data_IF_156135723289
#
_entry.id   IF_156135723289
#
_cell.length_a   1.000
_cell.length_b   1.000
_cell.length_c   1.000
_cell.angle_alpha   90.00
_cell.angle_beta   90.00
_cell.angle_gamma   90.00
#
_symmetry.space_group_name_H-M   'P 1'
#
loop_
_entity.id
_entity.type
_entity.pdbx_description
1 polymer ?
#
# COMPACT_ATOMS: atom_id res chain seq x y z
N UNK A 1 15.81 -1.38 53.98
CA UNK A 1 14.57 -1.54 53.21
C UNK A 1 15.08 -2.48 51.96
N UNK A 2 16.36 -1.16 51.36
CA UNK A 2 17.03 -1.61 50.43
C UNK A 2 18.05 -3.16 50.29
N UNK A 3 18.77 -2.86 51.75
CA UNK A 3 19.53 -3.25 51.89
C UNK A 3 19.32 -4.64 52.60
N UNK A 4 17.76 -4.82 53.13
CA UNK A 4 17.76 -6.08 53.97
C UNK A 4 17.38 -6.57 52.78
N UNK A 5 16.61 -6.09 51.74
CA UNK A 5 15.46 -6.98 50.60
C UNK A 5 17.11 -7.52 50.27
N UNK A 6 17.79 -6.61 49.75
CA UNK A 6 19.40 -6.96 48.68
C UNK A 6 20.32 -8.58 49.97
N UNK A 7 19.84 -9.04 50.65
CA UNK A 7 20.60 -9.74 51.36
C UNK A 7 19.97 -10.67 51.80
N UNK A 8 18.43 -10.88 51.54
CA UNK A 8 17.44 -11.70 51.94
C UNK A 8 17.47 -12.41 50.07
N UNK A 9 17.79 -11.39 49.27
CA UNK A 9 18.02 -12.13 47.63
C UNK A 9 19.25 -13.01 47.31
N UNK A 10 20.22 -12.02 48.50
CA UNK A 10 21.32 -12.75 48.30
C UNK A 10 21.97 -14.57 48.56
N UNK A 11 21.16 -14.62 49.84
CA UNK A 11 21.17 -15.66 50.37
C UNK A 11 19.91 -16.74 49.96
N UNK A 12 19.80 -16.65 49.01
CA UNK A 12 18.96 -17.77 48.21
C UNK A 12 19.73 -18.93 47.17
N UNK A 13 19.68 -19.72 47.40
CA UNK A 13 20.36 -20.91 46.31
C UNK A 13 20.54 -20.59 44.84
N UNK A 14 19.18 -19.63 44.76
CA UNK A 14 19.32 -19.49 43.28
C UNK A 14 19.19 -18.09 42.57
N UNK A 15 20.23 -17.48 43.39
CA UNK A 15 20.19 -15.90 43.17
C UNK A 15 20.93 -15.63 41.81
N UNK A 16 21.71 -16.26 41.22
CA UNK A 16 22.61 -15.60 39.78
C UNK A 16 21.50 -16.30 38.94
N UNK A 17 20.62 -17.38 39.07
CA UNK A 17 19.62 -17.65 38.12
C UNK A 17 18.24 -16.24 38.24
N UNK A 18 17.85 -16.05 39.31
CA UNK A 18 17.12 -14.59 39.74
C UNK A 18 17.35 -13.21 39.25
N UNK A 19 18.49 -13.33 39.21
CA UNK A 19 19.35 -12.00 38.71
C UNK A 19 19.34 -12.26 37.02
N UNK A 20 19.73 -13.33 36.62
CA UNK A 20 20.17 -13.32 35.04
C UNK A 20 18.50 -13.29 34.50
N UNK A 21 17.56 -13.79 35.68
CA UNK A 21 15.81 -13.58 34.96
C UNK A 21 15.55 -11.85 33.65
N UNK A 22 15.99 -10.67 34.67
CA UNK A 22 15.42 -9.67 33.80
C UNK A 22 16.22 -9.12 32.04
N UNK A 23 17.74 -9.62 32.23
CA UNK A 23 18.12 -9.86 31.26
C UNK A 23 17.90 -10.12 30.15
N UNK A 24 17.79 -11.92 30.46
CA UNK A 24 17.51 -13.02 29.57
C UNK A 24 15.77 -12.34 28.94
N UNK A 25 14.78 -12.12 29.55
CA UNK A 25 13.30 -11.62 29.55
C UNK A 25 13.34 -10.49 28.75
N UNK A 26 14.36 -9.38 28.58
CA UNK A 26 14.85 -8.38 28.02
C UNK A 26 14.75 -8.87 26.63
N UNK A 27 15.82 -9.73 26.56
CA UNK A 27 16.65 -10.10 25.34
C UNK A 27 15.66 -11.00 24.40
N UNK A 28 14.55 -12.06 25.22
CA UNK A 28 13.81 -13.02 24.49
C UNK A 28 12.32 -12.17 24.12
N UNK A 29 12.17 -11.00 25.04
CA UNK A 29 11.00 -10.32 24.98
C UNK A 29 11.58 -9.59 23.15
N UNK A 30 12.55 -8.95 22.97
CA UNK A 30 12.88 -8.46 21.76
C UNK A 30 13.34 -9.28 20.60
N UNK A 31 13.83 -10.50 20.79
CA UNK A 31 13.66 -11.54 19.38
C UNK A 31 12.75 -11.47 19.06
N UNK A 32 11.59 -12.04 20.45
CA UNK A 32 10.62 -12.53 19.54
C UNK A 32 9.27 -11.49 19.26
N UNK A 33 9.17 -10.46 19.73
CA UNK A 33 8.68 -9.23 18.56
C UNK A 33 9.27 -9.32 17.83
N UNK A 34 10.20 -9.14 17.25
CA UNK A 34 11.17 -8.85 15.92
C UNK A 34 10.33 -10.01 15.11
N UNK A 35 10.60 -11.53 15.53
CA UNK A 35 10.14 -12.52 14.86
C UNK A 35 8.45 -12.37 14.35
N UNK A 36 7.73 -11.90 15.21
CA UNK A 36 6.35 -11.51 15.27
C UNK A 36 5.91 -10.72 14.21
N UNK A 37 7.25 -9.90 14.17
CA UNK A 37 6.68 -8.50 12.94
C UNK A 37 7.32 -9.16 11.32
N UNK A 38 8.17 -9.90 11.71
CA UNK A 38 8.59 -10.51 10.89
C UNK A 38 8.02 -11.06 10.18
N UNK A 39 7.05 -12.17 10.85
CA UNK A 39 5.80 -13.34 10.43
C UNK A 39 4.68 -12.38 9.62
N UNK A 40 4.29 -11.53 10.55
CA UNK A 40 3.29 -10.64 9.75
C UNK A 40 3.77 -10.09 8.36
N UNK A 41 4.70 -9.76 7.81
CA UNK A 41 5.11 -9.45 6.57
C UNK A 41 5.61 -10.44 5.23
N UNK A 42 6.42 -11.67 5.98
CA UNK A 42 7.24 -12.67 5.61
C UNK A 42 6.64 -13.59 5.84
N UNK A 43 6.71 -14.70 4.89
CA UNK A 43 7.21 -14.78 3.63
C UNK A 43 5.78 -14.24 2.33
N UNK A 44 6.30 -13.44 1.42
CA UNK A 44 5.07 -13.12 0.63
C UNK A 44 4.58 -14.01 -0.30
N UNK A 45 5.12 -14.88 -0.93
CA UNK A 45 4.40 -16.40 -1.35
C UNK A 45 4.12 -17.06 -0.29
N UNK A 46 3.58 -17.76 -0.34
CA UNK A 46 3.44 -18.93 0.52
C UNK A 46 4.52 -20.30 0.50
N UNK A 47 5.03 -20.52 1.93
CA UNK A 47 6.35 -21.30 1.59
C UNK A 47 5.58 -22.85 1.95
N UNK A 48 6.04 -23.64 1.53
CA UNK A 48 5.35 -25.16 2.16
C UNK A 48 4.91 -26.24 0.96
N UNK A 49 3.94 -27.40 1.67
CA UNK A 49 4.16 -28.48 1.05
C UNK A 49 2.22 -27.76 1.02
N UNK A 50 1.63 -27.87 -0.20
CA UNK A 50 -0.24 -27.26 -0.55
C UNK A 50 -0.61 -28.56 -0.78
N UNK A 51 -1.18 -29.34 0.41
CA UNK A 51 -2.08 -30.16 0.42
C UNK A 51 -3.32 -29.92 0.23
N UNK A 52 -3.72 -30.06 -1.23
CA UNK A 52 -5.04 -29.93 -1.79
C UNK A 52 -6.39 -31.07 -1.07
N UNK A 53 -7.09 -30.39 -0.45
CA UNK A 53 -8.52 -31.35 0.50
C UNK A 53 -8.62 -31.40 2.09
N UNK A 54 -7.86 -30.51 3.05
CA UNK A 54 -7.60 -30.70 4.52
C UNK A 54 -9.18 -29.89 4.45
N UNK A 55 -9.81 -30.17 5.53
CA UNK A 55 -11.00 -29.59 6.43
C UNK A 55 -10.48 -27.96 6.97
N UNK A 56 -11.74 -27.38 7.44
CA UNK A 56 -10.90 -25.70 8.08
C UNK A 56 -10.58 -24.80 6.66
N UNK A 57 -10.16 -25.11 5.59
CA UNK A 57 -9.20 -23.76 4.65
C UNK A 57 -7.77 -23.71 4.95
N UNK A 58 -7.40 -24.98 5.32
CA UNK A 58 -5.72 -24.94 5.84
C UNK A 58 -5.92 -25.07 3.66
N UNK A 59 -4.47 -24.38 3.60
CA UNK A 59 -3.84 -24.31 2.32
C UNK A 59 -2.57 -25.22 2.19
N UNK A 60 -2.58 -26.25 2.98
CA UNK A 60 -1.60 -26.70 3.80
C UNK A 60 -0.74 -26.70 4.44
N UNK A 61 0.40 -27.66 4.90
CA UNK A 61 1.45 -27.43 6.17
C UNK A 61 2.73 -25.92 5.06
N UNK A 62 1.89 -24.96 5.81
CA UNK A 62 3.19 -23.92 5.16
C UNK A 62 3.01 -22.39 6.16
N UNK A 63 3.80 -21.27 5.84
CA UNK A 63 3.90 -20.37 6.73
C UNK A 63 3.42 -19.42 5.46
N UNK A 64 2.88 -18.31 5.44
CA UNK A 64 2.37 -17.16 4.69
C UNK A 64 3.01 -16.31 5.41
N UNK A 65 3.18 -14.77 5.46
CA UNK A 65 2.88 -13.51 6.04
C UNK A 65 1.25 -13.49 6.17
N UNK A 66 0.71 -12.67 6.97
CA UNK A 66 -0.94 -12.71 7.72
C UNK A 66 -1.19 -11.22 6.67
N UNK A 67 -0.44 -10.11 6.68
CA UNK A 67 -0.46 -9.39 5.63
C UNK A 67 -0.89 -9.87 4.18
N UNK A 68 0.18 -10.56 3.57
CA UNK A 68 -0.15 -10.88 2.20
C UNK A 68 -1.30 -11.98 2.05
N UNK A 69 -1.54 -12.85 2.95
CA UNK A 69 -2.44 -14.20 2.68
C UNK A 69 -3.60 -13.53 2.97
N UNK A 70 -3.68 -12.19 3.60
CA UNK A 70 -5.71 -11.77 3.57
C UNK A 70 -5.52 -10.74 2.65
N UNK A 71 -4.70 -9.98 2.01
CA UNK A 71 -4.55 -9.29 0.89
C UNK A 71 -6.08 -8.36 0.50
N UNK A 72 -6.94 -9.50 0.11
CA UNK A 72 -7.79 -9.23 -0.52
C UNK A 72 -8.94 -8.74 0.50
N UNK A 73 -8.92 -9.17 1.70
CA UNK A 73 -10.16 -8.65 3.10
C UNK A 73 -9.21 -7.40 3.02
N UNK A 74 -8.26 -7.31 3.19
CA UNK A 74 -7.45 -5.66 3.82
C UNK A 74 -7.99 -5.09 2.23
N UNK A 75 -7.71 -5.30 1.38
CA UNK A 75 -7.65 -4.46 0.16
C UNK A 75 -9.11 -3.59 0.17
N UNK A 76 -10.41 -4.04 0.37
CA UNK A 76 -11.66 -3.90 0.29
C UNK A 76 -11.89 -2.66 0.98
N UNK A 77 -11.41 -2.98 2.44
CA UNK A 77 -11.45 -1.56 3.49
C UNK A 77 -10.87 -0.40 3.47
N UNK A 78 -9.44 -0.48 2.83
CA UNK A 78 -8.36 0.59 2.35
C UNK A 78 -8.76 1.32 1.20
N UNK A 79 -9.60 0.32 -0.11
CA UNK A 79 -10.29 0.88 -1.05
C UNK A 79 -11.54 1.90 -0.52
N UNK A 80 -12.66 1.45 -0.18
CA UNK A 80 -13.74 2.20 0.71
C UNK A 80 -13.12 3.40 1.30
N UNK A 81 -12.45 3.15 1.97
CA UNK A 81 -11.81 4.48 2.94
C UNK A 81 -11.47 5.03 2.07
N UNK A 82 -10.05 4.52 1.43
CA UNK A 82 -9.23 5.91 0.18
C UNK A 82 -10.23 6.65 -0.94
N UNK A 83 -11.19 5.95 -1.59
CA UNK A 83 -12.20 6.49 -2.72
C UNK A 83 -12.98 7.48 -1.91
N UNK A 84 -13.59 7.21 -0.83
CA UNK A 84 -14.65 8.29 -0.64
C UNK A 84 -13.82 9.39 0.19
N UNK A 85 -12.84 9.54 0.32
CA UNK A 85 -11.63 11.12 0.26
C UNK A 85 -11.24 11.34 -1.05
N UNK A 86 -11.01 10.22 -2.29
CA UNK A 86 -10.52 10.72 -3.26
C UNK A 86 -11.24 12.35 -3.84
N UNK A 87 -12.76 12.41 -3.43
CA UNK A 87 -13.44 13.51 -4.17
C UNK A 87 -14.17 12.79 -5.41
N UNK A 88 -15.18 13.67 -6.32
CA UNK A 88 -15.20 13.16 -7.74
C UNK A 88 -14.36 13.11 -8.47
N UNK A 89 -14.30 11.75 -9.65
CA UNK A 89 -13.16 11.15 -10.52
C UNK A 89 -13.03 12.08 -11.21
N UNK A 90 -13.85 13.41 -11.75
CA UNK A 90 -13.86 14.04 -12.90
C UNK A 90 -13.05 15.02 -12.36
N UNK A 91 -12.78 15.53 -11.02
CA UNK A 91 -12.14 16.53 -10.13
C UNK A 91 -10.74 16.24 -10.36
N UNK A 92 -10.59 14.51 -9.87
CA UNK A 92 -8.87 13.98 -10.24
C UNK A 92 -8.71 13.51 -11.68
N UNK A 93 -9.50 13.61 -12.76
CA UNK A 93 -8.72 13.53 -13.81
C UNK A 93 -8.75 15.07 -14.39
N UNK A 94 -9.06 16.01 -13.92
CA UNK A 94 -9.15 16.92 -14.86
C UNK A 94 -7.66 17.80 -14.28
N UNK A 95 -7.81 17.37 -12.57
CA UNK A 95 -6.49 17.72 -11.81
C UNK A 95 -5.33 17.09 -12.38
N UNK A 96 -5.11 15.76 -13.76
CA UNK A 96 -4.20 14.95 -14.17
C UNK A 96 -3.71 16.09 -15.71
N UNK A 97 -4.21 17.46 -15.99
CA UNK A 97 -4.34 17.95 -17.50
C UNK A 97 -4.52 17.22 -18.21
N UNK A 98 -5.63 16.71 -18.72
CA UNK A 98 -6.16 16.18 -20.12
C UNK A 98 -6.26 16.80 -21.19
N UNK A 99 -5.59 17.97 -21.80
CA UNK A 99 -4.85 18.32 -22.67
C UNK A 99 -3.90 17.83 -23.21
N UNK A 100 -3.04 18.16 -21.84
CA UNK A 100 -1.37 17.44 -22.11
C UNK A 100 -1.43 16.18 -21.95
N UNK A 101 -2.23 15.00 -21.64
CA UNK A 101 -2.27 13.96 -21.98
C UNK A 101 -2.76 13.84 -23.46
N UNK A 102 -3.53 14.23 -23.95
CA UNK A 102 -4.09 14.17 -25.23
C UNK A 102 -2.95 14.59 -26.43
N UNK A 103 -1.73 16.16 -25.75
CA UNK A 103 -0.85 16.52 -26.83
C UNK A 103 0.32 15.27 -26.39
N UNK A 104 0.74 14.77 -25.09
CA UNK A 104 1.45 13.68 -25.42
C UNK A 104 1.17 12.63 -26.26
N UNK A 105 0.18 11.77 -25.48
CA UNK A 105 -0.66 10.49 -26.95
C UNK A 105 -0.14 11.01 -28.55
N UNK A 106 -0.96 12.08 -28.78
CA UNK A 106 -0.71 12.33 -29.71
C UNK A 106 0.48 12.53 -30.53
N UNK A 107 1.49 12.84 -29.78
CA UNK A 107 2.82 13.02 -30.38
C UNK A 107 3.45 11.87 -30.22
N UNK A 108 2.85 10.98 -29.38
CA UNK A 108 3.43 9.51 -29.34
C UNK A 108 3.02 8.27 -30.95
N UNK A 109 1.85 8.61 -30.64
CA UNK A 109 1.29 7.97 -32.12
C UNK A 109 1.54 8.73 -33.21
N UNK A 110 1.58 9.65 -33.55
CA UNK A 110 2.25 10.67 -34.72
C UNK A 110 3.18 9.79 -35.17
N UNK A 111 4.44 9.71 -34.14
CA UNK A 111 5.57 9.04 -35.04
C UNK A 111 5.14 7.57 -35.48
N UNK A 112 4.39 6.71 -34.30
CA UNK A 112 4.47 5.59 -35.43
C UNK A 112 2.89 5.41 -36.44
N UNK A 113 2.39 6.67 -36.90
CA UNK A 113 1.01 6.29 -37.58
C UNK A 113 0.89 6.00 -38.94
N UNK A 114 2.06 6.05 -39.77
CA UNK A 114 2.26 5.94 -41.25
C UNK A 114 2.70 3.97 -40.51
N UNK A 115 3.16 3.53 -39.78
CA UNK A 115 3.32 2.31 -39.75
C UNK A 115 2.26 1.33 -38.94
N UNK A 116 1.26 1.76 -37.83
CA UNK A 116 -0.11 1.82 -37.90
C UNK A 116 -1.03 1.41 -38.68
N UNK A 117 -1.42 2.43 -39.68
CA UNK A 117 -2.17 2.74 -41.02
C UNK A 117 -1.91 1.61 -41.89
N UNK A 118 -0.38 1.50 -41.94
CA UNK A 118 -0.24 0.02 -43.18
C UNK A 118 -0.30 -1.37 -42.62
N UNK A 119 -0.08 -1.29 -41.14
CA UNK A 119 -0.45 -2.72 -40.27
C UNK A 119 -1.91 -3.04 -40.53
N UNK A 120 -2.85 -1.83 -39.84
CA UNK A 120 -3.87 -1.86 -39.85
C UNK A 120 -4.56 -2.81 -41.44
N UNK A 121 -3.87 -2.00 -42.61
CA UNK A 121 -4.55 -1.94 -44.05
C UNK A 121 -3.98 -3.16 -44.53
N UNK A 122 -2.60 -3.58 -44.14
CA UNK A 122 -2.65 -4.97 -44.59
C UNK A 122 -2.81 -6.18 -43.92
N UNK A 123 -3.38 -5.97 -42.51
CA UNK A 123 -3.53 -6.77 -41.83
C UNK A 123 -5.57 -7.28 -42.58
N UNK A 124 -5.95 -6.58 -43.38
CA UNK A 124 -7.91 -6.52 -43.60
C UNK A 124 -7.14 -6.90 -44.84
N UNK A 125 -6.81 -6.05 -45.81
CA UNK A 125 -6.97 -5.60 -46.67
C UNK A 125 -5.47 -5.49 -47.80
N UNK A 126 -4.90 -6.79 -47.58
CA UNK A 126 -3.30 -6.87 -48.38
C UNK A 126 -3.11 -6.89 -49.53
N UNK A 127 -4.35 -7.03 -50.25
CA UNK A 127 -4.20 -6.77 -51.85
C UNK A 127 -4.82 -5.65 -52.26
N UNK A 128 -5.84 -4.81 -51.61
CA UNK A 128 -5.81 -3.27 -51.91
C UNK A 128 -4.70 -2.58 -51.20
N UNK A 129 -4.01 -3.02 -49.68
CA UNK A 129 -3.29 -1.70 -49.48
C UNK A 129 -2.18 -2.41 -50.83
N UNK A 130 -1.31 -3.28 -51.09
CA UNK A 130 -0.12 -3.73 -51.39
C UNK A 130 -0.36 -2.79 -52.92
N UNK A 131 -1.68 -2.84 -53.53
CA UNK A 131 -1.70 -2.25 -55.00
C UNK A 131 -2.28 -0.67 -55.04
N UNK A 132 -2.18 -0.34 -54.12
CA UNK A 132 -2.91 1.10 -53.82
C UNK A 132 -1.48 1.96 -53.88
N UNK A 133 -1.71 2.75 -55.46
CA UNK A 133 -0.74 3.43 -55.33
C UNK A 133 0.07 4.26 -54.51
N UNK A 134 1.02 4.93 -54.39
CA UNK A 134 1.86 5.60 -53.39
C UNK A 134 1.49 7.40 -53.41
N UNK A 135 0.70 7.71 -54.55
CA UNK A 135 -0.02 8.92 -54.18
C UNK A 135 -0.87 8.77 -53.01
N UNK A 136 -1.48 7.92 -53.65
CA UNK A 136 -3.19 7.55 -52.60
C UNK A 136 -2.91 7.15 -51.14
N UNK A 137 -1.95 6.56 -50.71
CA UNK A 137 -1.19 6.16 -49.76
C UNK A 137 -0.89 7.62 -49.29
N UNK A 138 -0.28 8.24 -49.74
CA UNK A 138 0.25 9.56 -48.70
C UNK A 138 -0.48 10.34 -48.66
N UNK A 139 -1.73 10.38 -49.32
CA UNK A 139 -2.89 11.52 -49.23
C UNK A 139 -3.46 11.02 -47.68
N UNK A 140 -3.70 9.77 -47.61
CA UNK A 140 -4.24 9.05 -46.74
C UNK A 140 -3.86 9.13 -45.45
N UNK A 141 -1.98 9.04 -45.29
CA UNK A 141 -1.52 9.44 -43.89
C UNK A 141 -1.81 10.88 -43.73
N UNK A 142 -1.05 11.98 -44.69
CA UNK A 142 -1.42 13.23 -44.68
C UNK A 142 -3.02 13.70 -44.12
N UNK A 143 -3.89 12.94 -44.37
CA UNK A 143 -5.18 13.57 -43.97
C UNK A 143 -5.53 13.16 -42.69
N UNK A 144 -4.68 11.59 -42.06
CA UNK A 144 -4.91 11.18 -41.20
C UNK A 144 -4.45 11.76 -39.62
N UNK A 145 -3.15 12.54 -40.00
CA UNK A 145 -2.13 13.11 -39.57
C UNK A 145 -3.03 14.66 -39.52
N UNK A 146 -3.68 15.18 -40.17
CA UNK A 146 -4.24 15.96 -39.82
C UNK A 146 -5.44 15.96 -39.06
N UNK A 147 -5.80 15.18 -38.72
CA UNK A 147 -6.77 14.88 -37.22
C UNK A 147 -6.67 14.60 -36.29
N UNK A 148 -5.54 13.83 -36.43
CA UNK A 148 -4.90 13.13 -35.08
C UNK A 148 -5.74 13.42 -33.79
N UNK A 149 -4.73 14.84 -34.47
CA UNK A 149 -4.54 15.75 -32.68
C UNK A 149 -6.04 16.44 -31.94
N UNK A 150 -6.86 16.62 -33.10
CA UNK A 150 -8.31 16.77 -33.11
C UNK A 150 -9.27 15.78 -32.32
N UNK A 151 -9.36 14.83 -32.82
CA UNK A 151 -9.78 13.18 -32.41
C UNK A 151 -9.38 12.94 -31.55
N UNK A 152 -7.46 13.16 -31.20
CA UNK A 152 -6.83 12.37 -29.51
C UNK A 152 -7.48 13.23 -28.36
N UNK A 153 -7.65 14.78 -28.91
CA UNK A 153 -7.91 15.80 -27.60
C UNK A 153 -9.61 15.38 -27.40
N UNK A 154 -10.36 15.36 -28.81
CA UNK A 154 -11.59 14.96 -28.69
C UNK A 154 -12.10 13.68 -27.43
N UNK A 155 -11.49 12.56 -27.83
CA UNK A 155 -11.53 11.18 -27.39
C UNK A 155 -10.71 11.56 -25.77
N UNK A 156 -9.76 11.90 -25.41
CA UNK A 156 -9.31 11.85 -24.15
C UNK A 156 -10.62 13.05 -23.32
N UNK A 157 -10.92 14.16 -23.76
CA UNK A 157 -11.78 14.78 -22.94
C UNK A 157 -13.05 14.07 -22.66
N UNK A 158 -13.86 13.33 -23.83
CA UNK A 158 -14.41 12.56 -23.59
C UNK A 158 -14.29 11.47 -22.46
N UNK A 159 -13.67 10.70 -22.96
CA UNK A 159 -13.21 9.65 -21.66
C UNK A 159 -13.22 10.28 -20.48
N UNK A 160 -12.25 11.03 -19.88
CA UNK A 160 -12.43 12.40 -18.77
C UNK A 160 -13.78 12.78 -18.26
N UNK A 161 -14.94 13.29 -19.31
CA UNK A 161 -16.10 13.83 -18.57
C UNK A 161 -16.86 12.75 -18.39
N UNK A 162 -16.33 11.38 -18.81
CA UNK A 162 -17.46 9.94 -18.66
C UNK A 162 -17.00 9.07 -17.93
N UNK A 163 -15.83 9.64 -17.19
CA UNK A 163 -14.95 8.72 -16.32
C UNK A 163 -15.82 7.55 -15.22
N UNK A 164 -16.47 8.61 -14.91
CA UNK A 164 -17.24 7.94 -13.66
C UNK A 164 -18.44 6.88 -13.76
N UNK A 165 -18.88 6.69 -15.07
CA UNK A 165 -19.16 5.92 -16.14
C UNK A 165 -18.34 4.99 -16.87
N UNK A 166 -17.28 5.14 -16.77
CA UNK A 166 -16.36 4.13 -17.69
C UNK A 166 -15.51 3.35 -16.43
N UNK A 167 -14.85 3.76 -14.68
CA UNK A 167 -14.36 3.21 -14.94
C UNK A 167 -14.48 2.42 -13.16
N UNK A 168 -14.96 1.39 -12.69
CA UNK A 168 -14.93 0.96 -11.11
C UNK A 168 -13.80 1.21 -10.15
N UNK A 169 -13.65 2.08 -10.12
CA UNK A 169 -12.15 2.28 -9.19
C UNK A 169 -12.35 1.48 -7.87
N UNK A 170 -13.19 0.60 -7.64
CA UNK A 170 -13.41 0.00 -6.55
C UNK A 170 -12.68 -1.38 -6.91
N UNK A 171 -13.22 -1.87 -8.18
CA UNK A 171 -12.66 -3.01 -8.47
C UNK A 171 -11.44 -3.06 -8.77
N UNK A 172 -10.98 -2.01 -9.55
CA UNK A 172 -9.25 -1.71 -10.24
C UNK A 172 -8.18 -1.68 -9.17
N UNK A 173 -8.60 -1.36 -7.94
CA UNK A 173 -7.62 -0.59 -6.65
C UNK A 173 -7.82 -2.10 -6.14
N UNK A 174 -8.53 -3.04 -5.52
CA UNK A 174 -8.89 -4.15 -5.12
C UNK A 174 -7.68 -5.16 -6.56
N UNK A 175 -8.74 -5.35 -7.33
CA UNK A 175 -7.58 -6.55 -8.31
C UNK A 175 -6.55 -6.27 -8.65
N UNK A 176 -5.95 -4.76 -8.42
CA UNK A 176 -4.55 -4.61 -8.45
C UNK A 176 -3.80 -4.63 -7.10
N UNK A 177 -4.37 -4.88 -5.50
CA UNK A 177 -3.90 -4.87 -4.20
C UNK A 177 -4.15 -6.74 -4.63
N UNK A 178 -4.87 -7.27 -4.48
CA UNK A 178 -5.02 -8.54 -4.68
C UNK A 178 -3.83 -9.77 -5.30
N UNK A 179 -3.65 -9.07 -6.72
CA UNK A 179 -2.46 -9.23 -7.60
C UNK A 179 -1.11 -8.87 -7.21
N UNK A 180 -0.91 -7.78 -6.79
CA UNK A 180 0.19 -7.20 -6.30
C UNK A 180 0.21 -7.33 -4.74
N UNK A 181 0.16 -8.73 -4.00
CA UNK A 181 0.88 -8.92 -2.40
C UNK A 181 2.21 -8.04 -2.25
N UNK A 182 3.13 -7.78 -3.38
CA UNK A 182 3.77 -7.26 -2.69
C UNK A 182 3.97 -5.49 -2.60
N UNK A 183 3.04 -4.61 -3.36
CA UNK A 183 2.79 -4.09 -2.97
C UNK A 183 1.70 -3.44 -2.13
N UNK A 184 1.23 -4.11 -1.40
CA UNK A 184 0.48 -4.32 -0.28
C UNK A 184 1.77 -4.87 0.63
N UNK A 185 2.35 -4.95 1.49
CA UNK A 185 3.41 -5.22 2.00
C UNK A 185 4.12 -4.11 2.04
N UNK A 186 4.77 -3.39 1.10
CA UNK A 186 5.76 -2.57 0.61
C UNK A 186 4.80 -1.17 1.57
N UNK A 187 3.71 -0.96 0.84
CA UNK A 187 2.43 -0.15 1.29
C UNK A 187 2.58 -0.03 3.21
N UNK A 188 2.37 -0.96 3.87
CA UNK A 188 2.17 -0.89 5.18
C UNK A 188 3.86 -1.26 5.63
N UNK A 189 4.45 -1.05 5.47
CA UNK A 189 6.05 -1.19 5.75
C UNK A 189 6.77 0.01 5.84
N UNK A 190 6.34 1.06 4.29
CA UNK A 190 6.84 2.48 4.25
C UNK A 190 6.32 3.15 5.41
N UNK A 191 4.50 2.89 4.97
CA UNK A 191 3.94 3.81 6.46
C UNK A 191 4.12 3.36 7.59
N UNK A 192 4.39 2.32 8.34
CA UNK A 192 4.57 1.78 9.18
C UNK A 192 5.85 1.52 9.91
N UNK A 193 6.57 2.08 8.90
CA UNK A 193 8.66 1.69 9.63
C UNK A 193 9.18 2.50 10.40
N UNK A 194 8.01 3.62 11.00
CA UNK A 194 9.11 3.94 12.12
C UNK A 194 8.37 3.47 13.81
N UNK A 195 7.08 3.41 13.53
CA UNK A 195 6.31 2.62 14.58
C UNK A 195 6.83 1.21 14.60
N UNK A 196 7.01 0.32 13.55
CA UNK A 196 7.74 -1.03 14.15
C UNK A 196 8.66 -1.25 14.47
N UNK A 197 9.98 0.23 14.21
CA UNK A 197 10.96 0.08 14.58
C UNK A 197 11.45 0.90 16.11
N UNK A 198 10.00 1.58 16.59
CA UNK A 198 9.95 2.18 17.92
C UNK A 198 9.29 0.65 18.76
N UNK A 199 8.52 -0.37 18.22
CA UNK A 199 7.77 -1.60 18.49
C UNK A 199 8.98 -1.99 18.92
N UNK A 200 9.54 -2.48 18.27
CA UNK A 200 11.28 -3.04 18.25
C UNK A 200 11.97 -2.85 19.63
N UNK A 201 12.72 -1.46 19.53
CA UNK A 201 13.27 -0.56 20.27
C UNK A 201 12.43 -0.90 22.13
N UNK A 202 11.41 -0.25 21.78
CA UNK A 202 10.56 -0.26 23.16
C UNK A 202 10.24 -1.80 23.99
N UNK A 203 10.25 -3.15 23.33
CA UNK A 203 10.20 -4.05 23.52
C UNK A 203 10.99 -4.90 24.81
N UNK A 204 11.98 -4.92 24.08
CA UNK A 204 13.34 -4.85 25.81
C UNK A 204 13.13 -4.23 26.30
N UNK A 205 13.04 -2.60 26.49
CA UNK A 205 12.58 -2.11 28.04
C UNK A 205 10.98 -2.89 28.43
N UNK A 206 10.14 -3.04 28.10
CA UNK A 206 8.76 -3.70 28.14
C UNK A 206 9.05 -4.87 28.62
N UNK A 207 9.93 -6.10 28.23
CA UNK A 207 10.48 -7.05 28.46
C UNK A 207 11.15 -7.41 29.16
N UNK A 208 12.29 -6.04 29.95
CA UNK A 208 13.22 -5.57 31.22
C UNK A 208 12.04 -5.68 32.33
N UNK A 209 10.86 -4.79 32.34
CA UNK A 209 10.01 -4.72 33.33
C UNK A 209 9.49 -5.72 33.45
N UNK A 210 9.14 -6.68 32.96
CA UNK A 210 8.44 -7.98 32.99
C UNK A 210 9.24 -9.12 33.58
N UNK A 211 10.44 -8.82 33.40
CA UNK A 211 11.63 -9.60 33.42
C UNK A 211 11.67 -9.62 35.66
N UNK A 212 11.76 -8.12 36.01
CA UNK A 212 11.57 -7.73 37.28
C UNK A 212 10.20 -8.15 37.98
N UNK A 213 9.17 -7.75 37.42
CA UNK A 213 8.05 -8.78 37.90
C UNK A 213 8.14 -10.14 37.99
N UNK A 214 8.19 -11.27 36.81
CA UNK A 214 8.77 -12.26 36.82
C UNK A 214 9.97 -13.17 38.18
N UNK A 215 10.86 -12.15 38.19
CA UNK A 215 11.91 -12.29 39.42
C UNK A 215 11.06 -12.41 40.75
N UNK A 216 10.27 -11.26 40.73
CA UNK A 216 9.71 -11.29 42.01
C UNK A 216 8.37 -12.56 42.18
N UNK A 217 7.77 -12.99 41.52
CA UNK A 217 7.12 -13.80 41.34
C UNK A 217 7.87 -14.96 41.40
N UNK A 218 8.77 -15.18 40.80
CA UNK A 218 9.92 -16.61 41.27
C UNK A 218 10.58 -16.83 42.34
N UNK A 219 10.33 -15.58 43.09
CA UNK A 219 10.85 -15.36 44.59
C UNK A 219 9.83 -15.89 45.47
N UNK A 220 8.60 -15.60 45.50
CA UNK A 220 7.25 -16.02 45.94
C UNK A 220 7.01 -17.43 45.83
N UNK A 221 6.83 -18.09 44.85
CA UNK A 221 6.91 -19.32 43.71
C UNK A 221 7.74 -19.86 42.76
N UNK A 222 8.76 -20.76 44.18
CA UNK A 222 10.08 -21.08 42.98
C UNK A 222 9.46 -22.65 42.28
N UNK A 223 8.65 -22.33 41.58
CA UNK A 223 8.23 -23.56 40.90
C UNK A 223 8.57 -23.15 39.54
N UNK A 224 9.43 -23.87 38.69
CA UNK A 224 10.02 -23.82 37.35
C UNK A 224 9.05 -23.53 36.07
N UNK A 225 7.80 -24.19 36.54
CA UNK A 225 6.46 -23.96 35.37
C UNK A 225 6.60 -22.73 35.14
N UNK A 226 6.32 -21.72 36.24
CA UNK A 226 6.51 -20.09 36.05
C UNK A 226 6.19 -19.79 35.25
N UNK A 227 7.86 -19.98 35.17
CA UNK A 227 8.79 -19.08 33.95
C UNK A 227 8.22 -19.37 32.29
N UNK A 228 7.74 -20.71 31.56
CA UNK A 228 6.94 -20.94 30.61
C UNK A 228 6.12 -20.23 30.94
N UNK A 229 4.85 -20.25 31.85
CA UNK A 229 3.66 -20.08 31.82
C UNK A 229 3.37 -18.54 31.68
N UNK A 230 4.53 -17.68 32.74
CA UNK A 230 4.19 -16.26 32.77
C UNK A 230 4.80 -15.76 31.19
N UNK A 231 6.25 -16.30 31.06
CA UNK A 231 6.27 -15.91 29.23
C UNK A 231 5.19 -15.68 28.13
N UNK A 232 4.57 -17.33 28.26
CA UNK A 232 3.35 -17.12 27.28
C UNK A 232 2.20 -15.59 27.41
N UNK A 233 1.94 -15.21 28.75
CA UNK A 233 1.18 -14.13 29.21
C UNK A 233 1.63 -12.81 28.83
N UNK A 234 3.21 -12.85 29.01
CA UNK A 234 3.99 -11.92 28.92
C UNK A 234 4.00 -11.35 27.43
N UNK A 235 4.41 -12.58 26.42
CA UNK A 235 4.34 -12.65 24.99
C UNK A 235 2.90 -11.92 24.64
N UNK A 236 1.95 -12.15 25.16
CA UNK A 236 0.38 -12.31 24.31
C UNK A 236 0.55 -10.80 24.79
N UNK A 237 1.01 -10.10 26.15
CA UNK A 237 0.27 -8.67 27.09
C UNK A 237 1.09 -7.72 25.87
N UNK A 238 2.81 -8.20 25.62
CA UNK A 238 3.43 -7.29 24.84
C UNK A 238 3.16 -6.81 23.31
N UNK A 239 2.42 -8.30 22.70
CA UNK A 239 2.04 -7.99 21.55
C UNK A 239 0.78 -6.92 21.70
N UNK A 240 -0.31 -7.39 22.36
CA UNK A 240 -1.25 -6.35 22.78
C UNK A 240 -0.81 -4.79 23.15
N UNK A 241 0.34 -4.92 24.22
CA UNK A 241 0.47 -3.40 24.71
C UNK A 241 1.46 -2.76 23.36
N UNK A 242 1.93 -3.29 22.39
CA UNK A 242 2.50 -2.74 21.19
C UNK A 242 1.60 -2.27 20.02
N UNK A 243 0.72 -2.85 19.79
CA UNK A 243 -0.31 -2.77 19.04
C UNK A 243 -1.29 -1.66 20.03
N UNK A 244 -1.89 -1.35 21.03
CA UNK A 244 -2.32 -0.45 21.67
C UNK A 244 -1.40 0.71 21.59
N UNK A 245 -0.33 1.08 21.48
CA UNK A 245 0.51 1.82 21.74
C UNK A 245 1.21 2.81 20.45
N UNK A 246 0.87 1.71 19.46
CA UNK A 246 1.00 2.47 18.07
C UNK A 246 -0.64 3.41 17.54
N UNK A 247 -1.55 2.43 17.87
CA UNK A 247 -3.41 3.85 18.20
C UNK A 247 -3.56 4.54 18.43
N UNK A 248 -3.29 4.27 20.27
CA UNK A 248 -4.13 5.04 21.34
C UNK A 248 -2.89 5.54 22.16
N UNK A 249 -3.01 6.77 22.88
CA UNK A 249 -4.64 7.53 22.75
C UNK A 249 -4.05 8.04 21.27
N UNK A 250 -5.92 7.90 20.60
CA UNK A 250 -6.20 9.03 19.43
C UNK A 250 -5.59 10.67 19.44
N UNK A 251 -6.51 11.00 20.67
CA UNK A 251 -6.30 12.50 20.82
C UNK A 251 -5.02 12.90 22.25
N UNK A 252 -4.16 13.77 21.54
CA UNK A 252 -3.12 13.79 22.83
C UNK A 252 -3.93 14.05 24.38
N UNK A 253 -3.62 13.11 24.69
CA UNK A 253 -3.69 13.00 26.03
C UNK A 253 -2.54 14.09 26.98
N UNK A 254 -2.27 15.12 27.93
CA UNK A 254 -1.76 15.95 28.22
C UNK A 254 -1.70 14.81 30.16
N UNK A 255 0.14 14.27 29.82
CA UNK A 255 0.13 13.77 31.41
C UNK A 255 0.91 15.06 31.48
N UNK A 256 0.43 15.52 32.91
CA UNK A 256 1.62 16.51 33.84
C UNK A 256 2.70 15.72 34.77
N UNK A 257 3.85 16.26 34.57
CA UNK A 257 5.17 15.96 34.97
C UNK A 257 5.83 16.88 35.19
N UNK A 258 6.51 16.56 36.50
CA UNK A 258 7.36 17.74 37.31
C UNK A 258 8.90 17.51 36.75
N UNK A 259 8.77 18.81 35.97
CA UNK A 259 10.13 18.66 34.97
C UNK A 259 11.49 19.52 36.45
N UNK A 260 12.26 18.80 36.99
CA UNK A 260 13.03 19.07 37.79
C UNK A 260 14.59 19.77 36.71
N UNK A 261 14.58 19.42 35.33
CA UNK A 261 15.82 19.61 35.35
C UNK A 261 15.63 20.44 33.23
N UNK A 262 16.45 21.23 32.85
CA UNK A 262 16.30 22.27 31.64
C UNK A 262 17.51 21.45 31.20
N UNK A 263 17.75 21.71 29.97
CA UNK A 263 19.02 21.85 29.00
C UNK A 263 19.37 23.27 28.80
N UNK A 264 20.33 23.34 29.08
CA UNK A 264 20.93 25.05 28.82
C UNK A 264 22.49 24.38 28.07
N UNK A 265 22.68 25.09 26.75
CA UNK A 265 23.81 25.30 25.94
C UNK A 265 24.67 26.41 26.50
N UNK A 266 25.53 25.96 27.02
CA UNK A 266 26.60 26.63 27.85
C UNK A 266 27.74 25.91 26.64
N UNK A 267 28.79 27.08 25.80
CA UNK A 267 29.63 26.69 25.70
C UNK A 267 29.88 25.27 24.50
N UNK A 268 28.77 25.76 23.51
CA UNK A 268 28.35 24.30 22.78
C UNK A 268 28.39 23.04 23.43
N UNK A 269 28.29 22.81 24.90
CA UNK A 269 27.97 21.52 25.43
C UNK A 269 26.51 21.31 26.23
N UNK A 270 25.66 20.47 26.00
CA UNK A 270 24.40 20.45 26.71
C UNK A 270 25.27 20.35 27.97
N UNK A 271 24.32 21.39 29.19
CA UNK A 271 25.48 21.27 30.56
C UNK A 271 23.27 20.82 31.10
N UNK A 272 22.95 19.99 31.96
CA UNK A 272 21.74 20.08 32.87
C UNK A 272 21.71 20.75 34.07
N UNK A 273 20.90 21.88 33.99
CA UNK A 273 20.59 22.62 34.92
C UNK A 273 19.02 22.38 35.19
N UNK A 274 19.83 22.94 37.43
CA UNK A 274 18.38 22.14 38.13
C UNK A 274 17.29 23.61 38.10
N UNK A 275 16.38 23.19 37.68
CA UNK A 275 15.19 24.33 37.77
C UNK A 275 14.62 24.17 38.99
N UNK A 276 13.71 24.92 39.37
CA UNK A 276 12.27 25.14 40.47
C UNK A 276 11.41 23.96 40.26
N UNK A 277 11.10 23.43 40.69
CA UNK A 277 9.84 22.40 40.30
C UNK A 277 8.49 22.91 39.69
N UNK A 278 8.55 22.61 38.07
CA UNK A 278 7.41 23.20 37.63
C UNK A 278 6.66 22.39 36.99
N UNK A 279 5.41 22.39 37.05
CA UNK A 279 4.29 21.74 36.46
C UNK A 279 4.59 21.79 34.97
N UNK A 280 4.91 20.68 33.94
CA UNK A 280 5.21 20.48 32.85
C UNK A 280 3.99 19.36 31.97
N UNK A 281 3.38 19.49 30.96
CA UNK A 281 2.45 18.92 30.12
C UNK A 281 3.21 18.41 29.39
N UNK A 282 3.35 17.13 29.46
CA UNK A 282 3.96 15.75 28.34
C UNK A 282 2.81 15.46 27.74
N UNK A 283 2.80 15.59 26.20
CA UNK A 283 1.24 14.77 25.29
C UNK A 283 2.06 13.63 24.68
N UNK A 284 1.09 13.02 25.73
CA UNK A 284 1.24 11.37 25.29
C UNK A 284 -0.12 11.00 24.08
N UNK A 285 0.28 10.98 22.74
CA UNK A 285 -0.73 10.02 21.54
C UNK A 285 -0.20 8.93 20.73
N UNK A 286 -0.93 8.00 20.48
CA UNK A 286 -0.28 7.04 19.47
C UNK A 286 0.36 7.38 18.10
N UNK A 287 1.58 6.42 18.37
CA UNK A 287 2.73 6.66 17.53
C UNK A 287 2.34 7.06 15.87
N UNK A 288 1.43 6.19 15.28
CA UNK A 288 1.06 7.04 13.99
C UNK A 288 0.13 8.15 14.04
N UNK A 289 -1.03 8.66 15.25
CA UNK A 289 -1.37 9.46 15.31
C UNK A 289 -0.45 10.59 15.12
N UNK A 290 0.67 11.22 16.34
CA UNK A 290 1.37 11.87 16.41
C UNK A 290 2.32 12.28 15.31
N UNK A 291 2.35 11.21 14.20
CA UNK A 291 2.81 11.57 13.24
C UNK A 291 1.79 11.50 11.61
N UNK A 292 0.40 12.01 12.05
CA UNK A 292 -0.37 12.15 11.22
C UNK A 292 0.09 12.71 9.73
N UNK A 293 0.89 13.62 10.12
CA UNK A 293 1.23 14.81 8.86
C UNK A 293 2.20 13.35 7.66
N UNK A 294 3.53 13.54 8.34
CA UNK A 294 4.44 12.50 7.62
C UNK A 294 3.58 11.33 6.83
N UNK A 295 2.83 10.52 7.92
CA UNK A 295 1.95 9.50 7.61
C UNK A 295 1.35 9.84 5.79
N UNK A 296 0.35 10.70 5.97
CA UNK A 296 -0.45 11.24 4.97
C UNK A 296 0.21 11.07 3.64
N UNK A 297 1.45 11.94 4.03
CA UNK A 297 2.42 12.28 2.83
C UNK A 297 2.60 10.80 2.64
N UNK A 298 3.10 9.43 3.10
CA UNK A 298 3.72 8.58 2.49
C UNK A 298 2.70 7.90 1.88
N UNK A 299 1.71 7.61 2.53
CA UNK A 299 -0.18 7.19 2.09
C UNK A 299 -0.01 7.63 1.00
N UNK A 300 0.07 8.94 0.47
CA UNK A 300 -0.73 9.78 -0.51
C UNK A 300 0.19 9.41 -1.89
N UNK A 301 1.61 9.19 -1.56
CA UNK A 301 2.89 9.13 -2.60
C UNK A 301 2.34 7.62 -2.88
N UNK A 302 2.12 6.47 -2.30
CA UNK A 302 2.07 5.04 -2.65
C UNK A 302 0.64 5.07 -3.24
N UNK A 303 -0.73 5.56 -2.91
CA UNK A 303 -2.23 5.82 -3.96
C UNK A 303 -1.96 6.14 -4.97
N UNK A 304 -1.03 7.45 -5.08
CA UNK A 304 -1.11 8.35 -6.44
C UNK A 304 0.23 7.35 -7.44
N UNK A 305 0.89 6.92 -6.72
CA UNK A 305 2.33 5.75 -7.67
C UNK A 305 2.19 5.08 -7.94
N UNK A 306 1.32 3.87 -7.44
CA UNK A 306 1.10 2.60 -6.96
C UNK A 306 -0.51 2.46 -7.51
N UNK A 307 -1.51 3.10 -6.71
CA UNK A 307 -2.85 2.44 -7.07
C UNK A 307 -3.54 3.38 -8.26
N UNK A 308 -3.78 4.44 -7.93
CA UNK A 308 -4.65 5.53 -8.81
C UNK A 308 -3.60 6.14 -9.78
N UNK A 309 -3.00 5.09 -10.56
CA UNK A 309 -2.32 5.40 -11.63
C UNK A 309 -3.02 6.18 -12.89
N UNK A 310 -2.47 6.70 -13.69
CA UNK A 310 -3.32 7.09 -15.19
C UNK A 310 -3.13 5.66 -15.89
N UNK A 311 -1.86 4.97 -15.91
CA UNK A 311 -2.00 3.02 -16.50
C UNK A 311 -2.78 2.22 -16.28
N UNK A 312 -2.86 2.61 -14.90
CA UNK A 312 -4.48 1.45 -13.96
C UNK A 312 -5.56 1.93 -14.37
N UNK A 313 -5.45 3.03 -14.28
CA UNK A 313 -7.00 3.62 -14.31
C UNK A 313 -7.33 3.22 -15.83
N UNK A 314 -6.49 4.23 -17.13
CA UNK A 314 -6.69 3.39 -18.38
C UNK A 314 -6.51 2.21 -18.87
N UNK A 315 -6.08 1.44 -17.76
CA UNK A 315 -6.17 -0.23 -18.23
C UNK A 315 -7.45 -0.44 -17.91
N UNK A 316 -8.35 0.15 -16.97
CA UNK A 316 -9.94 -0.33 -16.38
C UNK A 316 -10.78 0.00 -17.31
N UNK A 317 -10.38 1.10 -17.69
CA UNK A 317 -11.38 1.91 -18.99
C UNK A 317 -11.36 0.79 -20.33
N UNK A 318 -10.23 0.15 -20.67
CA UNK A 318 -9.92 -0.68 -21.62
C UNK A 318 -10.48 -1.79 -21.89
N UNK A 319 -10.29 -2.50 -20.35
CA UNK A 319 -10.16 -3.74 -20.67
C UNK A 319 -11.29 -4.23 -19.39
N UNK A 320 -11.56 -3.17 -18.09
CA UNK A 320 -12.53 -3.47 -17.38
C UNK A 320 -13.64 -4.00 -17.34
N UNK A 321 -14.27 -3.90 -16.44
CA UNK A 321 -15.83 -4.39 -16.16
C UNK A 321 -16.92 -3.55 -17.32
N UNK A 322 -16.34 -2.08 -17.52
CA UNK A 322 -17.29 -1.42 -18.33
C UNK A 322 -16.81 -0.97 -20.13
N UNK A 323 -15.25 -1.77 -20.02
CA UNK A 323 -15.19 -1.46 -21.61
C UNK A 323 -15.71 -1.39 -22.54
N UNK A 324 -16.81 -2.17 -22.67
CA UNK A 324 -17.78 -1.89 -23.59
C UNK A 324 -17.98 -0.70 -24.23
N UNK A 325 -18.87 0.17 -23.57
CA UNK A 325 -18.70 2.00 -23.32
C UNK A 325 -17.58 2.92 -23.62
N UNK A 326 -16.55 2.07 -23.25
CA UNK A 326 -15.14 2.86 -23.33
C UNK A 326 -15.06 2.71 -25.21
N UNK A 327 -15.36 1.39 -25.45
CA UNK A 327 -15.18 1.14 -26.68
C UNK A 327 -16.15 2.04 -27.70
N UNK A 328 -17.45 2.07 -27.38
CA UNK A 328 -18.13 2.68 -28.09
C UNK A 328 -17.82 4.17 -28.05
N UNK A 329 -17.40 4.77 -27.35
CA UNK A 329 -16.79 5.95 -27.66
C UNK A 329 -15.45 6.71 -28.36
N UNK A 330 -14.67 5.19 -28.33
CA UNK A 330 -14.14 5.09 -29.59
C UNK A 330 -14.19 5.12 -30.72
N UNK A 331 -15.16 4.70 -30.81
CA UNK A 331 -16.38 4.22 -31.90
C UNK A 331 -16.48 5.02 -32.57
N UNK A 332 -17.14 6.09 -31.93
CA UNK A 332 -17.75 7.10 -32.64
C UNK A 332 -16.77 8.38 -32.63
N UNK A 333 -15.53 8.21 -32.21
CA UNK A 333 -14.85 9.30 -32.79
C UNK A 333 -13.66 8.97 -33.86
N UNK A 334 -13.06 7.49 -33.70
CA UNK A 334 -12.95 6.85 -34.99
C UNK A 334 -13.90 6.72 -36.42
N UNK A 335 -14.90 6.61 -36.24
CA UNK A 335 -16.46 6.57 -37.05
C UNK A 335 -15.56 7.88 -37.87
N UNK A 336 -16.46 9.20 -37.42
CA UNK A 336 -16.43 10.24 -38.09
C UNK A 336 -15.02 10.40 -38.79
N UNK A 337 -13.83 9.83 -38.45
CA UNK A 337 -12.56 9.65 -39.20
C UNK A 337 -12.74 9.05 -40.77
N UNK A 338 -13.27 7.81 -40.33
CA UNK A 338 -13.40 6.70 -41.51
C UNK A 338 -14.65 7.18 -41.94
N UNK A 339 -15.51 7.71 -41.99
CA UNK A 339 -16.68 8.67 -43.21
C UNK A 339 -16.48 9.73 -43.72
N UNK A 340 -15.18 10.45 -43.48
CA UNK A 340 -14.86 11.39 -44.38
C UNK A 340 -14.54 11.74 -45.73
N UNK A 341 -15.21 11.85 -46.35
CA UNK A 341 -15.44 11.96 -48.12
C UNK A 341 -14.10 11.48 -48.95
N UNK A 342 -13.11 11.87 -48.02
CA UNK A 342 -11.40 10.75 -48.89
C UNK A 342 -11.23 9.76 -48.36
N UNK A 343 -11.49 9.22 -47.39
CA UNK A 343 -11.05 8.31 -46.54
C UNK A 343 -12.29 7.17 -46.74
N UNK A 344 -13.42 7.65 -47.03
CA UNK A 344 -14.60 6.75 -46.96
C UNK A 344 -15.06 6.33 -48.46
N UNK A 345 -14.72 7.09 -49.56
CA UNK A 345 -14.13 6.92 -50.81
C UNK A 345 -13.81 5.85 -51.05
N UNK A 346 -12.18 6.09 -50.87
CA UNK A 346 -10.70 5.17 -50.78
C UNK A 346 -11.40 3.61 -50.38
N UNK A 347 -11.66 3.97 -49.21
CA UNK A 347 -12.62 2.68 -48.38
C UNK A 347 -13.64 1.53 -48.95
N UNK A 348 -14.34 2.13 -49.63
CA UNK A 348 -15.56 1.51 -50.67
C UNK A 348 -15.06 0.98 -51.87
N UNK A 349 -14.45 1.80 -52.75
CA UNK A 349 -14.18 1.16 -53.51
C UNK A 349 -12.92 0.19 -53.89
N UNK A 350 -12.43 0.07 -52.77
CA UNK A 350 -11.48 -1.30 -52.22
C UNK A 350 -12.41 -2.62 -52.05
N UNK A 351 -13.38 -1.86 -50.71
CA UNK A 351 -13.51 -3.15 -49.85
C UNK A 351 -15.47 -3.13 -49.89
N UNK A 352 -15.56 -5.00 -49.85
CA UNK A 352 -17.18 -4.97 -50.31
C UNK A 352 -18.10 -4.69 -48.35
N UNK A 353 -19.13 -4.79 -47.88
CA UNK A 353 -19.59 -3.47 -47.01
C UNK A 353 -19.35 -4.95 -45.88
N UNK A 354 -19.40 -5.68 -45.70
CA UNK A 354 -18.63 -7.24 -45.18
C UNK A 354 -17.73 -6.96 -44.47
N UNK A 355 -16.58 -6.78 -45.29
CA UNK A 355 -15.04 -6.34 -44.75
C UNK A 355 -15.04 -4.86 -44.48
N UNK A 356 -15.96 -4.09 -45.17
CA UNK A 356 -15.80 -2.47 -44.20
C UNK A 356 -16.40 -2.65 -42.67
N UNK A 357 -17.08 -3.49 -42.25
CA UNK A 357 -17.72 -3.44 -40.83
C UNK A 357 -16.50 -4.18 -40.15
N UNK A 358 -15.92 -5.23 -40.92
CA UNK A 358 -14.42 -6.16 -40.11
C UNK A 358 -14.26 -5.03 -39.93
N UNK A 359 -13.37 -4.21 -41.01
CA UNK A 359 -12.37 -3.23 -40.80
C UNK A 359 -12.83 -2.30 -39.81
N UNK A 360 -13.81 -1.82 -39.57
CA UNK A 360 -14.32 -0.81 -38.68
C UNK A 360 -13.78 -1.48 -36.79
N UNK A 361 -14.46 -2.58 -37.05
CA UNK A 361 -14.15 -3.55 -35.60
C UNK A 361 -12.31 -3.67 -35.64
N UNK A 362 -11.47 -4.10 -36.14
CA UNK A 362 -9.97 -3.94 -35.99
C UNK A 362 -9.00 -2.62 -35.91
N UNK A 363 -9.70 -1.68 -36.67
CA UNK A 363 -9.22 -0.69 -35.93
C UNK A 363 -9.07 -0.18 -34.56
N UNK A 364 -10.31 0.10 -33.73
CA UNK A 364 -11.07 -0.51 -32.85
C UNK A 364 -10.17 -0.74 -31.99
N UNK A 365 -9.97 -1.82 -32.21
CA UNK A 365 -8.86 -2.70 -31.32
C UNK A 365 -7.31 -2.54 -31.37
N UNK A 366 -7.25 -2.23 -32.26
CA UNK A 366 -5.57 -1.72 -33.09
C UNK A 366 -5.28 -0.08 -32.63
N UNK A 367 -6.24 0.37 -32.48
CA UNK A 367 -6.75 2.32 -32.02
C UNK A 367 -6.37 2.35 -30.00
N UNK A 368 -6.80 0.97 -29.75
CA UNK A 368 -7.14 1.01 -27.92
C UNK A 368 -5.52 0.41 -27.82
N UNK A 369 -4.96 -0.18 -28.48
CA UNK A 369 -3.38 -0.99 -28.18
C UNK A 369 -2.57 0.31 -28.26
N UNK A 370 -2.70 1.20 -29.53
CA UNK A 370 -1.76 1.87 -29.90
C UNK A 370 -1.81 3.05 -28.85
N UNK A 371 -3.18 3.54 -28.53
CA UNK A 371 -3.09 4.69 -27.23
C UNK A 371 -2.61 4.00 -26.25
N UNK A 372 -1.87 3.07 -25.50
CA UNK A 372 -2.03 2.35 -24.53
C UNK A 372 -0.66 1.70 -24.43
N UNK A 373 0.50 2.05 -25.43
CA UNK A 373 2.11 2.35 -25.38
C UNK A 373 2.05 3.89 -25.05
N UNK A 374 1.85 4.97 -25.07
CA UNK A 374 1.97 6.20 -24.57
C UNK A 374 1.60 6.17 -23.44
N UNK A 375 0.71 5.76 -22.40
CA UNK A 375 -0.23 5.85 -21.55
C UNK A 375 0.92 5.07 -20.21
N UNK A 376 1.55 4.39 -20.93
CA UNK A 376 2.51 3.42 -20.01
C UNK A 376 3.67 3.49 -20.31
N UNK A 377 3.79 4.46 -20.50
CA UNK A 377 5.12 5.62 -20.37
C UNK A 377 5.48 6.17 -18.91
N UNK A 378 6.76 6.18 -18.14
CA UNK A 378 6.89 6.35 -17.26
C UNK A 378 6.93 7.18 -16.48
N UNK A 379 7.24 8.34 -17.46
CA UNK A 379 7.63 9.87 -17.39
C UNK A 379 6.10 10.75 -17.31
N UNK A 380 5.32 10.27 -18.13
CA UNK A 380 3.58 10.39 -18.20
C UNK A 380 3.14 9.81 -17.17
N UNK A 381 3.17 8.75 -16.36
CA UNK A 381 3.00 8.54 -15.26
C UNK A 381 3.27 9.54 -13.99
N UNK A 382 4.54 9.75 -13.82
CA UNK A 382 5.36 10.42 -12.78
C UNK A 382 4.69 11.94 -12.79
N UNK A 383 4.67 12.08 -14.05
CA UNK A 383 4.28 13.73 -14.48
C UNK A 383 3.29 14.09 -13.66
N UNK A 384 2.18 13.00 -14.43
CA UNK A 384 0.42 12.78 -13.61
C UNK A 384 0.49 12.89 -11.99
N UNK A 385 0.65 12.05 -12.17
CA UNK A 385 0.87 11.69 -10.48
C UNK A 385 1.09 12.88 -9.21
N UNK A 386 2.59 13.75 -9.95
CA UNK A 386 2.64 14.79 -9.22
C UNK A 386 1.62 15.52 -9.22
N UNK A 387 0.99 15.70 -10.04
CA UNK A 387 -0.62 16.76 -10.51
C UNK A 387 -1.14 16.42 -9.13
N UNK A 388 -1.80 15.45 -9.25
CA UNK A 388 -2.94 14.62 -8.20
C UNK A 388 -2.06 14.85 -6.77
N UNK A 389 -0.65 14.34 -6.60
CA UNK A 389 -0.46 14.35 -5.47
C UNK A 389 -0.63 15.03 -3.84
N UNK A 390 -0.24 16.28 -4.33
CA UNK A 390 -0.84 17.77 -3.65
C UNK A 390 -1.93 17.64 -3.33
N UNK A 391 -3.47 17.95 -4.24
CA UNK A 391 -4.74 17.47 -3.93
C UNK A 391 -4.86 16.38 -3.12
N UNK A 392 -4.26 15.09 -2.93
CA UNK A 392 -4.38 14.19 -2.42
C UNK A 392 -4.02 14.12 -1.02
N UNK A 393 -2.69 14.41 -1.07
CA UNK A 393 -2.06 15.11 0.18
C UNK A 393 -2.67 16.32 1.10
N UNK A 394 -2.96 17.10 0.19
CA UNK A 394 -3.81 18.09 1.39
C UNK A 394 -5.23 17.87 1.99
N UNK A 395 -5.95 16.30 1.71
CA UNK A 395 -7.37 15.90 1.58
C UNK A 395 -6.73 14.77 3.20
N UNK A 396 -5.82 13.98 3.02
CA UNK A 396 -6.05 12.96 4.21
C UNK A 396 -4.99 13.71 5.19
N UNK A 397 -4.06 14.98 4.99
CA UNK A 397 -3.73 15.76 5.99
C UNK A 397 -4.82 16.64 6.66
N UNK A 398 -6.16 16.80 6.18
CA UNK A 398 -6.99 17.71 6.58
C UNK A 398 -8.11 16.32 7.27
N UNK A 399 -7.63 15.50 7.22
CA UNK A 399 -8.31 14.53 8.15
C UNK A 399 -8.32 14.86 9.84
N UNK A 400 -9.61 14.86 10.76
CA UNK A 400 -9.34 14.47 11.80
C UNK A 400 -8.84 13.01 12.49
N UNK A 401 -8.09 12.77 13.62
CA UNK A 401 -7.56 11.78 14.26
C UNK A 401 -7.95 10.41 13.97
N UNK A 402 -9.43 10.94 14.47
CA UNK A 402 -10.12 9.74 14.19
C UNK A 402 -10.37 8.96 12.76
N UNK A 403 -11.01 10.18 11.84
CA UNK A 403 -10.78 9.79 10.56
C UNK A 403 -9.47 8.79 9.91
N UNK A 404 -8.17 8.99 10.51
CA UNK A 404 -6.89 9.11 9.62
C UNK A 404 -6.88 7.47 10.90
N UNK A 405 -7.14 7.58 11.85
CA UNK A 405 -7.18 6.26 12.35
C UNK A 405 -8.14 5.44 11.78
N UNK A 406 -8.97 6.12 11.10
CA UNK A 406 -10.32 5.03 10.66
C UNK A 406 -9.56 4.36 9.08
N UNK A 407 -8.48 4.93 8.72
CA UNK A 407 -8.02 4.37 7.29
C UNK A 407 -7.19 3.63 7.53
N UNK A 408 -6.11 3.36 8.47
CA UNK A 408 -4.83 2.81 8.96
C UNK A 408 -5.68 1.36 9.91
N UNK A 409 -6.22 1.82 10.61
CA UNK A 409 -6.82 0.84 12.20
C UNK A 409 -7.67 -0.75 11.41
N UNK A 410 -8.50 -0.84 10.21
CA UNK A 410 -8.89 -1.95 9.91
C UNK A 410 -8.15 -2.93 9.42
N UNK A 411 -6.95 -2.10 8.53
CA UNK A 411 -6.09 -3.33 8.09
C UNK A 411 -5.50 -3.96 9.13
N UNK A 412 -5.28 -3.33 10.52
CA UNK A 412 -4.32 -3.91 11.52
C UNK A 412 -5.33 -4.66 12.56
N UNK A 413 -6.58 -4.30 12.22
CA UNK A 413 -7.72 -5.40 13.32
C UNK A 413 -8.01 -6.28 13.38
N UNK A 414 -7.98 -6.42 11.65
CA UNK A 414 -8.16 -8.04 11.39
C UNK A 414 -7.24 -8.92 11.95
N UNK A 415 -5.91 -8.95 12.12
CA UNK A 415 -4.72 -9.68 12.86
C UNK A 415 -4.32 -8.86 14.06
N UNK A 416 -4.77 -8.46 14.51
CA UNK A 416 -4.51 -8.24 16.27
C UNK A 416 -4.68 -9.51 17.00
N UNK A 417 -5.62 -10.13 17.07
CA UNK A 417 -5.95 -11.11 17.86
C UNK A 417 -4.82 -12.48 17.19
N UNK A 418 -4.73 -12.53 16.15
CA UNK A 418 -3.72 -13.19 15.53
C UNK A 418 -2.41 -13.14 15.85
N UNK A 419 -2.01 -11.94 16.24
CA UNK A 419 -0.56 -11.23 16.73
C UNK A 419 -0.73 -11.71 18.16
N UNK A 420 -1.83 -11.42 18.72
CA UNK A 420 -1.67 -11.55 20.34
C UNK A 420 -1.84 -13.04 20.67
N UNK A 421 -1.90 -13.94 19.75
CA UNK A 421 -2.07 -15.39 20.14
C UNK A 421 -0.94 -16.51 19.70
N UNK A 422 -0.05 -15.90 18.57
CA UNK A 422 1.11 -15.84 18.22
C UNK A 422 2.27 -15.93 19.25
N UNK A 423 1.95 -14.40 19.83
CA UNK A 423 2.81 -13.98 20.77
C UNK A 423 2.77 -14.78 22.12
N UNK A 424 1.45 -15.28 22.34
CA UNK A 424 1.60 -16.37 23.49
C UNK A 424 1.94 -17.11 23.50
N UNK A 425 2.00 -18.35 22.10
CA UNK A 425 2.46 -19.04 21.91
C UNK A 425 4.66 -19.39 21.39
N UNK A 426 5.04 -18.39 20.94
CA UNK A 426 6.24 -18.25 20.84
C UNK A 426 6.89 -17.77 22.23
N UNK A 427 6.46 -16.90 23.21
CA UNK A 427 6.15 -16.23 24.22
C UNK A 427 6.80 -17.86 25.34
N UNK A 428 5.24 -19.04 24.89
CA UNK A 428 5.67 -20.20 25.76
C UNK A 428 6.87 -20.77 25.14
N UNK A 429 7.35 -21.10 24.38
CA UNK A 429 8.29 -21.74 23.82
C UNK A 429 10.12 -21.21 24.20
N UNK A 430 9.75 -19.65 24.34
CA UNK A 430 11.18 -19.11 24.02
C UNK A 430 11.15 -19.17 26.30
N UNK A 431 10.30 -19.24 26.39
CA UNK A 431 10.08 -19.42 28.23
C UNK A 431 10.56 -20.60 28.75
N UNK A 432 10.05 -21.77 27.86
CA UNK A 432 10.73 -23.49 27.77
C UNK A 432 12.23 -23.74 27.75
N UNK A 433 12.48 -22.65 26.22
CA UNK A 433 14.11 -22.87 26.33
C UNK A 433 14.63 -22.12 27.22
N UNK A 434 14.30 -21.00 27.67
CA UNK A 434 14.66 -20.14 28.82
C UNK A 434 15.03 -21.57 30.16
N UNK A 435 13.64 -22.08 30.63
CA UNK A 435 14.05 -23.27 31.49
C UNK A 435 15.12 -23.87 31.56
N UNK A 436 14.91 -24.46 30.26
CA UNK A 436 15.84 -25.94 29.69
C UNK A 436 17.21 -24.93 29.66
N UNK A 437 17.56 -24.08 29.02
CA UNK A 437 19.28 -23.55 29.64
C UNK A 437 19.26 -22.65 30.80
N UNK A 438 18.41 -22.30 31.81
CA UNK A 438 18.87 -22.28 32.94
C UNK A 438 18.85 -22.83 34.20
N UNK A 439 17.65 -23.83 34.25
CA UNK A 439 17.74 -24.87 35.41
C UNK A 439 17.91 -26.21 35.03
N UNK A 440 18.29 -26.34 33.98
CA UNK A 440 19.05 -27.81 33.29
C UNK A 440 20.19 -27.93 32.71
#
# INVERSE_FOLDING_TARGET
MFLSLWQALSEHPEFIAMLTIPPVTAFVTWAHVWMALEMLFYPIKFWGIRIFGLPFGLKGLGWQGIVPAKAGKISGIIVDQTLSKLGSLDEFFQAMEPEEMAEFITATVDKNLESLIDEIMLERSYTLWTHTPYAIRRRIYAHVRSHLAAIMKSLVMDLTYNVESLVDMREMIVAKMENDRKLMVDMFLRVGKKEINFIWKISALIGFGFGVIQMAIFYFVPQHWTVPFFAMIWGALTNWIAIWMVFNPIEPKTVPFVRLFRYEMVNHQKRIVWMRPHWHNYSWQGGFMKRQDEVSTVFAEIVVNELVTLENIMNEMMYGRQADKTRELVKSHLYEMLEDPIVATSLKVGMDKRSLDTFKDTIIDKSIDATMVPIRDPKLNVSRANKIFGLFESRIRALTPKEFQNLLRPAFQEDEITLIILGGITGFLAGWLHLVVVFF
#
